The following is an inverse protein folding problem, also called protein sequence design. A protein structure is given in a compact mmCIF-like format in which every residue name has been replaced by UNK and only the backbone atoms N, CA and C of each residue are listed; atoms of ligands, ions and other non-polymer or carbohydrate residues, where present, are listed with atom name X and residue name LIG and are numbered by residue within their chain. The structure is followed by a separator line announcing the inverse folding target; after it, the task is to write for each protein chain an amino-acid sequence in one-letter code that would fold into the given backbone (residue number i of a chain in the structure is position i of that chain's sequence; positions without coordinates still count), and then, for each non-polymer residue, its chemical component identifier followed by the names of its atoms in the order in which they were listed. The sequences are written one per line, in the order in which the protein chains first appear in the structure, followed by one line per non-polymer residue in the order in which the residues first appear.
data_IF_456902679079
#
_entry.id   IF_456902679079
#
_cell.length_a   1.000
_cell.length_b   1.000
_cell.length_c   1.000
_cell.angle_alpha   90.00
_cell.angle_beta   90.00
_cell.angle_gamma   90.00
#
_symmetry.space_group_name_H-M   'P 1'
#
loop_
_entity.id
_entity.type
_entity.pdbx_description
1 polymer ?
#
# COMPACT_ATOMS: atom_id res chain seq x y z
N UNK A 1 60.94 -33.91 -22.70
CA UNK A 1 60.05 -32.33 -21.88
C UNK A 1 59.03 -31.93 -21.82
N UNK A 2 57.88 -32.36 -20.64
CA UNK A 2 56.72 -32.85 -20.91
C UNK A 2 56.18 -31.40 -20.16
N UNK A 3 55.43 -30.73 -21.24
CA UNK A 3 54.66 -29.53 -21.46
C UNK A 3 53.40 -29.60 -20.24
N UNK A 4 53.60 -29.11 -19.21
CA UNK A 4 52.90 -29.53 -18.31
C UNK A 4 51.41 -27.98 -18.76
N UNK A 5 50.14 -28.39 -19.58
CA UNK A 5 49.59 -26.93 -19.58
C UNK A 5 48.69 -26.89 -18.41
N UNK A 6 49.01 -25.84 -17.77
CA UNK A 6 48.35 -25.19 -16.82
C UNK A 6 46.63 -24.66 -16.99
N UNK A 7 45.84 -25.41 -17.00
CA UNK A 7 44.10 -24.69 -17.58
C UNK A 7 43.16 -23.68 -16.09
N UNK A 8 43.58 -22.53 -16.19
CA UNK A 8 42.82 -21.47 -15.63
C UNK A 8 41.65 -21.67 -16.14
N UNK A 9 41.28 -22.50 -15.09
CA UNK A 9 39.32 -22.03 -14.94
C UNK A 9 39.35 -20.88 -14.23
N UNK A 10 38.75 -19.66 -15.20
CA UNK A 10 38.15 -18.68 -14.42
C UNK A 10 36.59 -18.87 -14.29
N UNK A 11 36.63 -19.43 -13.07
CA UNK A 11 35.05 -18.90 -12.61
C UNK A 11 34.81 -17.89 -12.22
N UNK A 12 33.80 -17.49 -13.86
CA UNK A 12 33.02 -16.21 -13.43
C UNK A 12 32.19 -16.19 -12.51
N UNK A 13 32.04 -15.91 -11.56
CA UNK A 13 31.31 -15.46 -10.08
C UNK A 13 30.81 -14.42 -10.72
N UNK A 14 29.22 -14.67 -11.13
CA UNK A 14 28.54 -13.33 -11.64
C UNK A 14 27.98 -13.13 -10.38
N UNK A 15 28.25 -12.24 -9.85
CA UNK A 15 27.55 -11.85 -8.95
C UNK A 15 26.36 -10.96 -9.49
N UNK A 16 25.24 -11.64 -9.70
CA UNK A 16 23.82 -11.47 -9.48
C UNK A 16 23.65 -10.67 -8.39
N UNK A 17 24.06 -8.96 -8.89
CA UNK A 17 23.16 -8.14 -7.41
C UNK A 17 21.67 -8.46 -7.44
N UNK A 18 21.05 -9.12 -6.93
CA UNK A 18 19.73 -9.15 -6.61
C UNK A 18 19.17 -7.59 -6.06
N UNK A 19 18.36 -6.68 -6.78
CA UNK A 19 17.70 -5.88 -6.20
C UNK A 19 16.82 -6.26 -5.32
N UNK A 20 16.86 -5.71 -4.25
CA UNK A 20 15.45 -5.94 -3.10
C UNK A 20 14.26 -5.47 -3.72
N UNK A 21 13.22 -5.94 -4.00
CA UNK A 21 12.08 -5.72 -4.73
C UNK A 21 11.22 -5.36 -3.39
N UNK A 22 10.21 -4.36 -3.34
CA UNK A 22 9.91 -3.81 -3.12
C UNK A 22 8.12 -3.56 -3.53
N UNK A 23 7.04 -4.32 -2.93
CA UNK A 23 5.53 -4.09 -3.97
C UNK A 23 5.01 -3.62 -2.52
N UNK A 24 4.42 -2.19 -3.19
CA UNK A 24 3.07 -1.37 -2.56
C UNK A 24 1.94 -2.21 -3.01
N UNK A 25 1.17 -2.52 -2.47
CA UNK A 25 -0.15 -3.30 -2.90
C UNK A 25 -1.25 -2.36 -1.67
N UNK A 26 -2.42 -1.70 -2.94
CA UNK A 26 -3.24 -0.49 -2.43
C UNK A 26 -4.10 -0.28 -3.07
N UNK A 27 -4.53 0.93 -3.09
CA UNK A 27 -5.44 1.76 -3.76
C UNK A 27 -5.35 3.21 -4.36
N UNK A 28 -5.81 4.06 -4.72
CA UNK A 28 -5.82 4.90 -4.98
C UNK A 28 -4.72 5.79 -4.58
N UNK A 29 -4.38 5.75 -3.41
CA UNK A 29 -2.91 5.97 -3.18
C UNK A 29 -2.02 6.06 -3.32
N UNK A 30 -1.76 4.34 -3.08
CA UNK A 30 -0.86 3.61 -3.57
C UNK A 30 -0.86 3.88 -5.24
N UNK A 31 -1.57 3.93 -6.32
CA UNK A 31 -1.20 4.10 -7.22
C UNK A 31 -1.18 5.83 -7.83
N UNK A 32 -1.64 6.70 -7.02
CA UNK A 32 -1.02 8.02 -6.81
C UNK A 32 0.42 8.39 -7.56
N UNK A 33 0.53 8.62 -8.98
CA UNK A 33 2.14 9.10 -9.38
C UNK A 33 2.76 8.00 -9.72
N UNK A 34 2.60 6.67 -9.49
CA UNK A 34 2.94 5.29 -10.02
C UNK A 34 2.69 5.26 -11.58
N UNK A 35 3.52 4.95 -12.77
CA UNK A 35 3.33 4.54 -13.64
C UNK A 35 3.62 3.25 -13.84
N UNK A 36 3.24 2.20 -14.85
CA UNK A 36 3.62 1.04 -15.33
C UNK A 36 5.19 1.43 -16.24
N UNK A 37 6.11 0.92 -15.79
CA UNK A 37 7.43 1.56 -16.09
C UNK A 37 7.63 0.39 -17.64
N UNK A 38 6.72 -0.85 -17.44
CA UNK A 38 7.13 -1.94 -18.83
C UNK A 38 6.55 -1.20 -19.61
N UNK A 39 5.04 -0.74 -19.56
CA UNK A 39 3.88 0.10 -20.91
C UNK A 39 3.80 1.21 -20.62
N UNK A 40 4.78 2.13 -20.01
CA UNK A 40 4.43 3.56 -20.27
C UNK A 40 3.28 4.25 -19.72
N UNK A 41 1.91 3.50 -19.74
CA UNK A 41 0.47 3.66 -19.01
C UNK A 41 0.43 3.85 -17.71
N UNK A 42 -0.59 4.75 -17.28
CA UNK A 42 -0.65 4.98 -15.98
C UNK A 42 -1.56 3.57 -15.56
N UNK A 43 -0.90 2.67 -14.19
CA UNK A 43 -1.16 1.50 -13.62
C UNK A 43 -2.83 1.82 -13.76
N UNK A 44 -3.65 1.20 -14.37
CA UNK A 44 -5.66 1.54 -14.21
C UNK A 44 -5.52 3.33 -14.31
N UNK A 45 -5.90 3.37 -15.61
CA UNK A 45 -7.15 4.54 -15.92
C UNK A 45 -7.15 5.81 -16.07
N UNK A 46 -8.07 6.23 -16.50
CA UNK A 46 -8.08 8.07 -16.95
C UNK A 46 -8.14 8.73 -15.53
N UNK A 47 -7.87 8.40 -14.71
CA UNK A 47 -7.99 9.18 -13.24
C UNK A 47 -6.79 9.36 -12.85
N UNK A 48 -5.21 9.21 -13.23
CA UNK A 48 -4.05 9.31 -12.75
C UNK A 48 -4.01 10.79 -13.42
N UNK A 49 -3.43 11.57 -12.26
CA UNK A 49 -3.63 13.23 -12.59
C UNK A 49 -2.55 12.91 -12.95
N UNK A 50 -1.38 13.15 -14.30
CA UNK A 50 -0.18 13.09 -14.58
C UNK A 50 0.60 13.76 -13.81
N UNK A 51 0.35 15.09 -13.09
CA UNK A 51 0.89 16.06 -12.20
C UNK A 51 1.07 15.73 -11.14
N UNK A 52 0.58 14.65 -10.07
CA UNK A 52 0.84 13.99 -9.09
C UNK A 52 1.90 13.28 -8.82
N UNK A 53 2.53 13.81 -7.55
CA UNK A 53 3.84 12.82 -7.32
C UNK A 53 3.24 12.42 -5.99
N UNK A 54 3.42 11.27 -6.59
CA UNK A 54 2.63 9.94 -5.11
C UNK A 54 3.65 9.53 -4.51
N UNK A 55 3.59 8.92 -3.07
CA UNK A 55 5.03 8.77 -2.03
C UNK A 55 5.87 8.35 -3.04
N UNK A 56 5.18 7.01 -3.76
CA UNK A 56 6.05 5.79 -4.12
C UNK A 56 7.20 6.63 -4.92
N UNK A 57 7.01 7.97 -6.36
CA UNK A 57 7.47 8.23 -7.06
C UNK A 57 8.72 8.89 -5.92
N UNK A 58 8.25 10.13 -4.79
CA UNK A 58 9.22 10.24 -3.73
C UNK A 58 10.12 9.28 -3.21
N UNK A 59 9.70 8.04 -2.78
CA UNK A 59 10.63 7.38 -1.88
C UNK A 59 11.40 6.55 -3.16
N UNK A 60 11.45 6.95 -4.49
CA UNK A 60 12.22 5.86 -5.48
C UNK A 60 13.36 7.43 -5.77
N UNK A 61 12.98 8.29 -5.45
CA UNK A 61 14.32 9.68 -5.80
C UNK A 61 15.35 9.51 -4.48
N UNK A 62 15.14 8.77 -3.44
CA UNK A 62 15.86 8.60 -2.46
C UNK A 62 16.26 7.40 -2.17
N UNK A 63 16.12 6.37 -2.90
CA UNK A 63 16.61 4.59 -2.57
C UNK A 63 17.95 4.91 -3.38
N UNK A 64 18.40 3.95 -3.82
CA UNK A 64 19.44 3.23 -4.38
C UNK A 64 19.39 2.03 -5.20
N UNK A 65 19.89 2.23 -6.14
CA UNK A 65 20.02 1.33 -7.67
C UNK A 65 20.08 -0.26 -7.42
N UNK A 66 20.17 -0.90 -6.18
CA UNK A 66 20.21 -1.86 -5.60
C UNK A 66 18.55 -2.15 -4.78
N UNK A 67 17.62 -1.35 -4.74
CA UNK A 67 16.25 -1.44 -4.64
C UNK A 67 15.37 -0.92 -5.46
N UNK A 68 14.26 -2.11 -5.95
CA UNK A 68 12.80 -1.87 -7.19
C UNK A 68 11.93 -1.54 -6.66
N UNK A 69 11.23 -0.21 -6.40
CA UNK A 69 9.93 -0.29 -5.65
C UNK A 69 8.94 -0.53 -7.17
N UNK A 70 7.78 -1.21 -6.72
CA UNK A 70 6.93 -1.60 -7.39
C UNK A 70 5.49 -1.08 -7.24
N UNK A 71 4.55 -0.18 -7.38
CA UNK A 71 3.33 -0.05 -7.65
C UNK A 71 2.51 -0.25 -7.62
N UNK A 72 1.78 -1.58 -7.07
CA UNK A 72 0.14 -1.83 -7.61
C UNK A 72 -1.03 -1.77 -6.78
N UNK A 73 -0.89 0.09 -6.95
CA UNK A 73 -2.28 0.21 -6.18
C UNK A 73 -3.57 0.51 -7.67
N UNK A 74 -4.24 0.43 -7.28
CA UNK A 74 -5.89 0.40 -7.92
C UNK A 74 -6.84 1.45 -7.23
N UNK A 75 -7.37 2.33 -8.24
CA UNK A 75 -8.18 3.46 -7.39
C UNK A 75 -9.66 2.57 -7.31
N UNK A 76 -10.37 2.91 -5.68
CA UNK A 76 -11.36 2.20 -5.30
C UNK A 76 -11.51 1.04 -4.90
N UNK A 77 -10.17 0.47 -4.94
CA UNK A 77 -9.87 -1.15 -4.43
C UNK A 77 -10.00 -1.10 -2.87
N UNK A 78 -10.93 -2.11 -2.16
CA UNK A 78 -10.92 -2.80 -0.89
C UNK A 78 -10.42 -3.83 -0.75
N UNK A 79 -10.38 -4.66 0.09
CA UNK A 79 -9.63 -5.88 0.91
C UNK A 79 -10.24 -7.07 -0.22
N UNK A 80 -11.52 -7.02 -0.83
CA UNK A 80 -12.03 -7.49 -1.92
C UNK A 80 -11.49 -7.99 -2.84
N UNK A 81 -11.44 -6.49 -3.30
CA UNK A 81 -10.42 -6.62 -4.84
C UNK A 81 -9.21 -6.97 -4.52
N UNK A 82 -8.56 -6.89 -3.56
CA UNK A 82 -7.15 -7.26 -3.34
C UNK A 82 -6.86 -8.51 -3.27
N UNK A 83 -7.76 -9.36 -2.60
CA UNK A 83 -8.04 -10.67 -2.94
C UNK A 83 -8.25 -11.84 -4.34
N UNK A 84 -8.37 -10.68 -5.39
CA UNK A 84 -8.78 -11.10 -6.15
C UNK A 84 -7.97 -10.96 -6.98
N UNK A 85 -6.67 -10.17 -6.69
CA UNK A 85 -5.85 -9.75 -7.71
C UNK A 85 -3.93 -9.80 -7.17
N UNK A 86 -4.43 -10.11 -5.70
CA UNK A 86 -2.78 -10.41 -5.25
C UNK A 86 -1.96 -11.25 -5.87
N UNK A 87 -2.38 -12.09 -5.75
CA UNK A 87 -1.34 -13.81 -6.49
C UNK A 87 -0.99 -12.95 -7.88
N UNK A 88 -1.42 -12.77 -8.96
CA UNK A 88 -1.22 -12.21 -9.98
C UNK A 88 -0.07 -10.82 -9.77
N UNK A 89 -0.41 -9.83 -9.20
CA UNK A 89 0.10 -8.23 -9.12
C UNK A 89 1.11 -8.59 -8.02
N UNK A 90 1.23 -9.37 -6.85
CA UNK A 90 2.59 -9.68 -6.25
C UNK A 90 3.18 -11.09 -5.53
N UNK A 91 2.34 -12.14 -5.39
CA UNK A 91 3.31 -12.79 -5.49
C UNK A 91 4.16 -13.88 -6.41
N UNK A 92 2.78 -13.51 -7.61
CA UNK A 92 3.87 -13.51 -9.29
C UNK A 92 5.60 -13.11 -9.31
N UNK A 93 5.66 -11.49 -8.48
CA UNK A 93 6.99 -10.80 -8.52
C UNK A 93 8.22 -11.61 -7.55
N UNK A 94 7.15 -11.97 -7.09
CA UNK A 94 8.53 -12.74 -6.05
C UNK A 94 9.08 -11.96 -4.82
N UNK A 95 8.41 -10.91 -4.67
CA UNK A 95 8.82 -9.47 -3.68
C UNK A 95 9.50 -10.31 -2.30
N UNK A 96 10.60 -9.83 -2.13
CA UNK A 96 11.31 -9.25 -0.99
C UNK A 96 10.52 -8.74 0.34
N UNK A 97 10.08 -7.69 -0.13
CA UNK A 97 8.97 -6.84 1.00
C UNK A 97 7.57 -6.26 0.44
N UNK A 98 6.82 -6.65 1.37
CA UNK A 98 5.16 -6.14 0.29
C UNK A 98 4.69 -5.07 1.78
N UNK A 99 4.55 -4.04 1.35
CA UNK A 99 3.51 -2.80 1.76
C UNK A 99 1.87 -3.30 1.37
N UNK A 100 1.24 -3.26 2.64
CA UNK A 100 -0.15 -3.11 2.09
C UNK A 100 -0.65 -2.28 3.19
N UNK A 101 -1.45 -1.34 2.02
CA UNK A 101 -1.60 -0.15 2.25
C UNK A 101 -3.53 -0.34 1.64
N UNK A 102 -4.83 -0.24 2.60
CA UNK A 102 -5.74 -0.66 2.26
C UNK A 102 -6.51 -0.43 3.47
N UNK A 103 -7.99 0.38 3.15
CA UNK A 103 -8.92 0.27 4.26
C UNK A 103 -10.01 1.22 4.18
N UNK A 104 -9.37 2.48 3.39
CA UNK A 104 -9.78 3.66 3.40
C UNK A 104 -11.51 3.42 2.21
N UNK A 105 -11.18 2.81 1.15
CA UNK A 105 -12.71 2.73 -0.14
C UNK A 105 -13.64 1.16 1.06
N UNK A 106 -12.75 0.46 1.95
CA UNK A 106 -13.38 -0.51 2.97
C UNK A 106 -14.61 0.22 3.60
N UNK A 107 -14.24 1.22 4.46
CA UNK A 107 -14.70 2.14 4.92
C UNK A 107 -15.90 3.53 3.94
N UNK A 108 -15.73 3.57 3.19
CA UNK A 108 -15.57 4.95 2.76
C UNK A 108 -17.06 4.90 1.51
N UNK A 109 -16.88 3.37 1.14
CA UNK A 109 -18.04 2.80 0.16
C UNK A 109 -19.15 2.46 1.04
N UNK A 110 -18.99 2.31 2.55
CA UNK A 110 -20.30 1.52 3.30
C UNK A 110 -21.22 2.97 3.17
N UNK A 111 -20.72 3.98 3.16
CA UNK A 111 -21.23 5.63 3.69
C UNK A 111 -21.73 5.77 2.02
N UNK A 112 -20.77 5.90 1.00
CA UNK A 112 -21.19 6.73 -0.53
C UNK A 112 -22.26 5.86 -1.36
N UNK A 113 -21.57 4.62 -1.29
CA UNK A 113 -22.09 3.25 -2.83
C UNK A 113 -22.94 2.29 -1.80
N UNK A 114 -22.91 2.50 -0.45
CA UNK A 114 -23.54 0.96 0.22
C UNK A 114 -22.60 0.01 0.44
N UNK A 115 -21.11 0.27 -0.65
CA UNK A 115 -21.21 -1.00 -0.99
C UNK A 115 -19.40 -1.31 -0.37
N UNK A 116 -19.27 -0.67 1.22
CA UNK A 116 -17.84 -1.07 1.95
C UNK A 116 -17.87 -2.72 2.90
N UNK A 117 -16.95 -2.74 2.88
CA UNK A 117 -16.49 -4.38 3.70
C UNK A 117 -16.44 -4.17 4.68
N UNK A 118 -17.35 -5.65 5.15
CA UNK A 118 -17.62 -6.16 6.65
C UNK A 118 -16.21 -5.78 7.12
N UNK A 119 -15.92 -5.89 8.72
CA UNK A 119 -14.70 -5.55 9.32
C UNK A 119 -14.00 -6.97 9.74
N UNK A 120 -15.23 -8.35 9.62
CA UNK A 120 -14.75 -9.68 9.74
C UNK A 120 -14.59 -10.46 8.30
N UNK A 121 -14.89 -9.48 7.31
CA UNK A 121 -13.89 -9.96 5.93
C UNK A 121 -13.22 -8.94 5.70
N UNK A 122 -13.05 -8.22 5.73
CA UNK A 122 -11.35 -7.23 6.09
C UNK A 122 -10.50 -7.97 6.66
N UNK A 123 -10.89 -8.32 8.06
CA UNK A 123 -9.79 -9.25 8.54
C UNK A 123 -9.05 -10.55 8.14
N UNK A 124 -10.33 -11.34 7.74
CA UNK A 124 -10.16 -12.84 7.11
C UNK A 124 -9.45 -12.29 5.60
N UNK A 125 -9.94 -11.26 5.17
CA UNK A 125 -9.03 -11.45 3.82
C UNK A 125 -7.44 -10.73 3.89
N UNK A 126 -7.13 -10.06 4.88
CA UNK A 126 -5.90 -9.10 4.95
C UNK A 126 -5.18 -11.00 5.55
N UNK A 127 -5.48 -11.34 6.39
CA UNK A 127 -5.01 -12.65 7.21
C UNK A 127 -4.49 -13.54 5.95
N UNK A 128 -5.14 -13.96 4.84
CA UNK A 128 -5.07 -14.62 3.73
C UNK A 128 -4.08 -14.28 2.61
N UNK A 129 -3.80 -13.17 2.80
CA UNK A 129 -3.17 -12.43 1.85
C UNK A 129 -1.96 -12.36 2.83
N UNK A 130 -1.72 -11.77 4.19
CA UNK A 130 -0.23 -11.79 4.97
C UNK A 130 0.33 -13.28 4.74
N UNK A 131 -0.91 -14.24 5.03
CA UNK A 131 -0.23 -15.56 5.03
C UNK A 131 0.31 -16.07 4.05
N UNK A 132 -0.29 -15.81 2.74
CA UNK A 132 0.73 -16.56 1.45
C UNK A 132 1.52 -15.21 1.12
N UNK A 133 1.64 -14.42 1.33
CA UNK A 133 3.17 -13.80 1.05
C UNK A 133 4.17 -13.99 2.38
N UNK A 134 3.84 -14.08 3.12
CA UNK A 134 5.23 -15.01 4.80
C UNK A 134 5.32 -16.56 3.84
N UNK A 135 4.67 -17.39 3.07
CA UNK A 135 4.77 -18.51 3.25
C UNK A 135 5.78 -18.55 1.81
N UNK A 136 5.87 -17.56 1.14
CA UNK A 136 6.47 -17.42 0.20
C UNK A 136 8.06 -16.79 0.54
N UNK A 137 7.94 -15.96 1.84
CA UNK A 137 9.07 -15.37 1.97
C UNK A 137 9.81 -14.15 2.41
N UNK A 138 8.17 -13.53 1.99
CA UNK A 138 8.06 -11.97 1.26
C UNK A 138 7.87 -11.56 3.09
N UNK A 139 9.16 -10.43 3.66
CA UNK A 139 8.46 -9.77 4.72
C UNK A 139 7.32 -8.67 4.21
N UNK A 140 6.09 -8.45 5.36
CA UNK A 140 4.84 -8.02 5.07
C UNK A 140 4.82 -6.79 6.14
N UNK A 141 4.76 -5.34 5.67
CA UNK A 141 4.45 -4.27 6.47
C UNK A 141 3.22 -4.00 6.07
N UNK A 142 2.25 -3.96 7.37
CA UNK A 142 1.12 -3.41 7.10
C UNK A 142 0.96 -1.92 7.56
N UNK A 143 0.39 -1.44 6.73
CA UNK A 143 -0.22 0.08 6.87
C UNK A 143 -1.55 0.32 7.12
N UNK A 144 -1.93 1.18 8.71
CA UNK A 144 -3.26 1.50 8.98
C UNK A 144 -3.64 2.88 7.57
N UNK A 145 -5.03 2.48 7.60
CA UNK A 145 -5.68 3.44 6.58
C UNK A 145 -5.85 5.06 7.36
N UNK A 146 -5.36 5.94 6.60
CA UNK A 146 -4.85 7.41 6.87
C UNK A 146 -6.66 7.66 7.27
N UNK A 147 -6.63 8.77 7.71
CA UNK A 147 -8.18 9.91 7.73
C UNK A 147 -8.84 10.45 6.38
N UNK A 148 -10.43 10.37 6.63
CA UNK A 148 -11.22 10.49 5.77
C UNK A 148 -11.19 12.14 5.70
N UNK A 149 -10.82 13.36 5.55
CA UNK A 149 -11.36 14.96 5.36
C UNK A 149 -11.17 14.97 6.85
N UNK A 150 -10.75 16.72 6.97
CA UNK A 150 -10.70 17.03 7.90
C UNK A 150 -11.50 17.98 7.92
N UNK A 151 -12.73 17.71 8.45
CA UNK A 151 -13.79 18.60 9.09
C UNK A 151 -13.82 20.51 8.32
N UNK A 152 -14.52 20.47 7.85
CA UNK A 152 -15.11 21.85 7.53
C UNK A 152 -14.81 22.68 6.68
N UNK A 153 -13.46 22.06 5.80
CA UNK A 153 -12.81 22.74 4.14
C UNK A 153 -14.04 22.16 3.28
N UNK A 154 -13.99 23.04 2.22
CA UNK A 154 -14.69 23.17 0.65
C UNK A 154 -14.15 22.05 -0.08
N UNK A 155 -13.47 20.70 0.98
CA UNK A 155 -13.58 19.93 0.25
C UNK A 155 -14.19 19.33 -0.90
N UNK A 156 -14.10 19.16 -2.12
CA UNK A 156 -15.30 18.58 -3.25
C UNK A 156 -15.76 17.34 -3.33
N UNK A 157 -15.28 16.48 -2.29
CA UNK A 157 -15.58 14.94 -2.13
C UNK A 157 -16.38 15.61 -0.57
N UNK A 158 -16.28 16.61 -0.10
CA UNK A 158 -17.57 16.79 1.23
C UNK A 158 -19.23 17.25 0.54
N UNK A 159 -19.24 17.43 -0.84
CA UNK A 159 -20.51 17.33 -1.63
C UNK A 159 -20.74 16.23 -1.62
N UNK A 160 -20.28 14.84 -1.20
CA UNK A 160 -20.83 13.83 -1.75
C UNK A 160 -21.43 13.01 -0.37
N UNK A 161 -20.71 13.89 0.91
CA UNK A 161 -20.90 13.93 2.13
C UNK A 161 -22.03 14.86 2.60
N UNK A 162 -22.89 14.40 3.10
CA UNK A 162 -24.19 15.65 3.23
C UNK A 162 -23.73 16.34 4.80
N UNK A 163 -22.88 15.47 5.41
CA UNK A 163 -23.19 16.50 6.86
C UNK A 163 -21.34 15.92 7.44
N UNK A 164 -21.41 16.57 8.09
CA UNK A 164 -20.01 16.54 9.49
C UNK A 164 -19.89 15.46 10.41
N UNK A 165 -21.33 15.04 10.45
CA UNK A 165 -21.37 13.94 11.77
C UNK A 165 -21.41 12.61 10.98
N UNK A 166 -21.43 12.45 9.31
CA UNK A 166 -21.00 11.03 8.59
C UNK A 166 -19.38 11.10 8.51
N UNK A 167 -18.70 12.16 8.31
CA UNK A 167 -17.29 12.13 8.22
C UNK A 167 -16.72 11.41 9.38
N UNK A 168 -17.43 12.13 10.77
CA UNK A 168 -17.01 11.81 12.42
C UNK A 168 -17.32 10.22 12.09
N UNK A 169 -18.46 9.70 11.95
CA UNK A 169 -18.79 8.69 11.78
C UNK A 169 -17.57 7.48 11.07
N UNK A 170 -17.32 7.96 9.51
CA UNK A 170 -16.18 7.35 9.13
C UNK A 170 -15.42 7.09 9.68
N UNK A 171 -14.18 8.02 9.98
CA UNK A 171 -13.26 8.01 11.03
C UNK A 171 -13.07 7.11 12.08
N UNK A 172 -14.01 7.46 12.84
CA UNK A 172 -14.06 6.27 13.52
C UNK A 172 -14.41 4.77 13.41
N UNK A 173 -15.21 4.52 12.17
CA UNK A 173 -14.98 3.29 11.74
C UNK A 173 -13.59 3.18 11.63
N UNK A 174 -12.84 3.89 10.46
CA UNK A 174 -11.43 3.90 10.11
C UNK A 174 -10.45 3.77 11.45
N UNK A 175 -11.02 4.05 12.82
CA UNK A 175 -9.94 3.78 13.62
C UNK A 175 -10.26 2.05 14.28
N UNK A 176 -11.55 1.74 14.06
CA UNK A 176 -11.91 0.30 14.50
C UNK A 176 -10.79 -0.97 13.13
N UNK A 177 -11.12 -0.50 11.85
CA UNK A 177 -10.30 -0.77 10.58
C UNK A 177 -8.52 -0.84 11.06
N UNK A 178 -8.21 0.80 11.60
CA UNK A 178 -6.67 0.59 12.24
C UNK A 178 -6.83 -0.77 13.02
N UNK A 179 -7.32 -0.85 14.27
CA UNK A 179 -7.05 -1.87 15.43
C UNK A 179 -7.30 -3.24 14.84
N UNK A 180 -8.00 -3.40 13.29
CA UNK A 180 -7.61 -4.48 12.90
C UNK A 180 -5.81 -4.75 12.62
N UNK A 181 -5.48 -3.60 11.63
CA UNK A 181 -3.99 -3.77 11.41
C UNK A 181 -3.08 -3.84 12.09
N UNK A 182 -3.44 -2.91 13.30
CA UNK A 182 -2.27 -3.45 14.90
C UNK A 182 -2.56 -4.73 15.58
N UNK A 183 -3.89 -5.54 15.40
CA UNK A 183 -4.02 -6.66 16.28
C UNK A 183 -3.37 -7.59 15.02
N UNK A 184 -3.64 -7.25 13.24
CA UNK A 184 -3.06 -8.61 12.73
C UNK A 184 -1.25 -8.50 12.80
N UNK A 185 -1.07 -7.24 12.74
CA UNK A 185 0.52 -6.74 12.87
C UNK A 185 1.22 -8.05 13.99
N UNK A 186 0.59 -7.70 15.22
CA UNK A 186 1.01 -8.59 16.60
C UNK A 186 1.13 -10.01 16.30
N UNK A 187 -0.30 -10.20 15.50
CA UNK A 187 -0.79 -12.23 16.08
C UNK A 187 -0.12 -12.81 14.63
N UNK A 188 0.32 -12.11 13.67
CA UNK A 188 1.23 -12.65 12.53
C UNK A 188 2.82 -12.20 12.23
N UNK A 189 2.97 -11.33 13.41
CA UNK A 189 4.55 -11.25 13.43
C UNK A 189 4.91 -10.45 12.25
N UNK A 190 4.21 -9.45 11.93
CA UNK A 190 4.01 -8.59 10.56
C UNK A 190 4.79 -7.23 11.42
N UNK A 191 5.63 -5.93 10.36
CA UNK A 191 6.21 -4.81 10.71
C UNK A 191 4.63 -4.14 10.97
N UNK A 192 4.60 -3.04 11.25
CA UNK A 192 3.43 -1.92 11.22
C UNK A 192 3.81 -0.74 10.85
N UNK A 193 3.66 -0.39 10.41
CA UNK A 193 3.45 1.55 9.92
C UNK A 193 2.07 2.15 10.26
N UNK A 194 2.36 2.97 11.61
CA UNK A 194 0.94 3.08 11.60
C UNK A 194 0.42 4.77 11.06
N UNK A 195 0.21 4.75 10.30
CA UNK A 195 -0.08 6.00 9.38
C UNK A 195 -1.31 6.82 10.07
N UNK A 196 -2.25 5.80 10.72
CA UNK A 196 -3.36 6.71 11.15
C UNK A 196 -2.89 7.94 12.41
N UNK A 197 -2.51 6.80 13.01
CA UNK A 197 -1.72 7.72 14.54
C UNK A 197 -0.81 8.47 13.89
N UNK A 198 -0.03 8.79 12.85
CA UNK A 198 0.87 9.44 12.59
C UNK A 198 0.53 10.95 11.99
N UNK A 199 -0.71 10.38 11.04
CA UNK A 199 -1.74 11.52 9.97
C UNK A 199 -2.52 12.15 11.43
N UNK A 200 -2.92 11.60 12.06
CA UNK A 200 -3.59 12.61 13.40
C UNK A 200 -2.73 13.03 14.90
N UNK A 201 -1.64 12.32 14.77
CA UNK A 201 -0.70 13.68 15.38
C UNK A 201 -0.45 14.79 14.99
N UNK A 202 -0.49 14.45 13.52
CA UNK A 202 0.49 15.55 12.97
C UNK A 202 -0.73 16.40 12.68
N UNK A 203 -2.05 16.40 12.46
CA UNK A 203 -3.37 17.25 12.84
C UNK A 203 -3.05 17.46 13.43
N UNK A 204 -3.83 17.16 15.07
CA UNK A 204 -3.47 18.18 15.95
C UNK A 204 -2.40 18.94 16.60
N UNK A 205 -1.49 18.43 16.02
CA UNK A 205 -0.87 19.62 16.23
C UNK A 205 -0.62 20.84 15.43
N UNK A 206 -0.95 20.22 14.27
CA UNK A 206 -0.53 21.36 12.90
C UNK A 206 -2.16 22.44 12.44
N UNK A 207 -3.21 21.55 12.82
CA UNK A 207 -4.80 21.78 12.47
C UNK A 207 -5.38 21.66 13.89
N UNK A 208 -5.71 22.36 15.26
CA UNK A 208 -5.82 21.99 16.36
C UNK A 208 -7.23 23.13 16.03
N UNK A 209 -7.85 23.54 15.10
CA UNK A 209 -8.84 24.24 15.19
C UNK A 209 -9.60 23.43 14.33
N UNK A 210 -9.06 23.02 13.40
CA UNK A 210 -9.96 22.25 12.46
C UNK A 210 -10.55 23.09 11.38
N UNK A 211 -9.38 23.75 11.03
CA UNK A 211 -9.35 24.68 9.98
C UNK A 211 -9.38 24.40 8.76
N UNK A 212 -9.64 24.57 8.16
CA UNK A 212 -9.54 24.51 6.32
C UNK A 212 -8.42 25.32 5.53
#
# INVERSE_FOLDING_TARGET
MKKTYLLLIFILISACSNSTKIVFLGDSITAAGVYDTDVGVPYNDELVYPDYTGFITLLNENVGEDVQLIGKGVSGDKVSNLLERYKKDVLSLNPDIVFIYIGINDVWHKYSFGTGTDIIFYENGLKKIIGDLKSQGARVILCTPTVIGENKGEFTLVNQFKDIETMEIMNGDLDAYSDVIRKLSSELNTDLLDLREIFMNYISKNNPNNES
#
